data_IF_262482379007
#
_entry.id   IF_262482379007
#
_cell.length_a   1.000
_cell.length_b   1.000
_cell.length_c   1.000
_cell.angle_alpha   90.00
_cell.angle_beta   90.00
_cell.angle_gamma   90.00
#
_symmetry.space_group_name_H-M   'P 1'
#
loop_
_entity.id
_entity.type
_entity.pdbx_description
1 polymer ?
#
# COMPACT_ATOMS: atom_id res chain seq x y z
N UNK A 1 -21.79 -4.18 4.61
CA UNK A 1 -22.31 -2.96 4.46
C UNK A 1 -22.31 -2.16 2.78
N UNK A 2 -23.49 -1.73 2.50
CA UNK A 2 -23.87 -0.82 1.27
C UNK A 2 -23.10 0.23 1.30
N UNK A 3 -22.23 1.01 1.46
CA UNK A 3 -21.56 1.67 1.28
C UNK A 3 -22.45 2.75 0.68
N UNK A 4 -23.37 4.20 1.11
CA UNK A 4 -23.86 4.50 0.03
C UNK A 4 -23.68 5.99 0.76
N UNK A 5 -22.71 7.04 1.14
CA UNK A 5 -22.84 8.08 1.13
C UNK A 5 -22.17 8.78 0.01
N UNK A 6 -22.74 9.21 -0.71
CA UNK A 6 -21.97 9.91 -1.76
C UNK A 6 -21.87 11.23 -1.66
N UNK A 7 -19.93 11.53 -1.84
CA UNK A 7 -19.68 12.89 -1.81
C UNK A 7 -20.49 13.75 -1.65
N UNK A 8 -20.64 15.16 -0.54
CA UNK A 8 -21.71 15.81 -0.83
C UNK A 8 -20.85 17.06 -1.69
N UNK A 9 -19.48 16.89 -1.55
CA UNK A 9 -18.94 17.91 -2.74
C UNK A 9 -19.25 17.63 -4.32
N UNK A 10 -19.38 16.23 -4.56
CA UNK A 10 -19.94 15.36 -5.90
C UNK A 10 -20.63 14.89 -5.92
N UNK A 11 -22.23 15.78 -6.09
CA UNK A 11 -23.10 14.74 -6.06
C UNK A 11 -23.82 14.03 -7.47
N UNK A 12 -22.92 14.24 -8.21
CA UNK A 12 -23.35 13.20 -9.60
C UNK A 12 -22.26 11.89 -9.11
N UNK A 13 -21.69 12.00 -8.44
CA UNK A 13 -20.76 11.15 -8.70
C UNK A 13 -21.16 9.91 -8.20
N UNK A 14 -21.27 8.63 -9.03
CA UNK A 14 -22.00 7.79 -9.21
C UNK A 14 -20.90 6.53 -9.46
N UNK A 15 -20.37 6.28 -8.12
CA UNK A 15 -19.46 5.04 -7.92
C UNK A 15 -20.13 3.40 -8.05
N UNK A 16 -19.88 2.48 -8.96
CA UNK A 16 -20.36 1.45 -8.17
C UNK A 16 -19.54 0.66 -6.82
N UNK A 17 -20.34 1.08 -6.10
CA UNK A 17 -19.54 0.77 -4.53
C UNK A 17 -19.25 -0.48 -4.68
N UNK A 18 -19.77 -1.83 -5.57
CA UNK A 18 -18.98 -2.98 -5.02
C UNK A 18 -18.15 -3.03 -6.07
N UNK A 19 -17.80 -2.63 -6.72
CA UNK A 19 -16.28 -2.63 -7.10
C UNK A 19 -15.03 -1.45 -5.84
N UNK A 20 -15.27 -0.85 -5.25
CA UNK A 20 -14.73 0.11 -4.32
C UNK A 20 -14.06 -0.78 -2.98
N UNK A 21 -12.84 -0.64 -3.17
CA UNK A 21 -12.34 -1.15 -1.69
C UNK A 21 -12.38 0.04 -1.06
N UNK A 22 -12.23 -0.38 0.54
CA UNK A 22 -11.87 0.32 1.65
C UNK A 22 -10.81 -0.35 2.02
N UNK A 23 -9.19 0.63 1.87
CA UNK A 23 -8.11 -0.09 2.76
C UNK A 23 -8.10 0.82 3.66
N UNK A 24 -7.70 0.47 5.03
CA UNK A 24 -7.58 0.81 5.95
C UNK A 24 -5.73 1.00 6.19
N UNK A 25 -5.04 1.75 6.45
CA UNK A 25 -3.73 2.09 7.05
C UNK A 25 -3.80 2.88 8.72
N UNK A 26 -4.45 3.10 9.12
CA UNK A 26 -4.75 3.02 10.68
C UNK A 26 -3.70 2.95 11.67
N UNK A 27 -2.94 1.36 11.63
CA UNK A 27 -1.94 0.35 11.86
C UNK A 27 -1.28 0.73 11.26
N UNK A 28 -0.63 1.88 10.03
CA UNK A 28 0.43 1.53 9.72
C UNK A 28 1.12 3.31 9.42
N UNK A 29 0.27 4.09 8.77
CA UNK A 29 0.16 5.25 8.32
C UNK A 29 -0.15 6.30 9.11
N UNK A 30 -1.06 5.93 9.43
CA UNK A 30 -2.05 6.56 11.10
C UNK A 30 -0.31 6.43 11.95
N UNK A 31 0.06 5.12 12.89
CA UNK A 31 0.84 5.35 13.64
C UNK A 31 2.34 6.35 12.87
N UNK A 32 2.46 6.61 11.88
CA UNK A 32 3.44 7.55 11.65
C UNK A 32 3.02 9.42 12.20
N UNK A 33 1.61 9.44 12.77
CA UNK A 33 1.96 10.42 13.28
C UNK A 33 2.44 11.02 14.42
N UNK A 34 2.84 12.14 14.73
CA UNK A 34 3.56 12.12 15.82
C UNK A 34 3.25 12.51 17.06
N UNK A 35 3.63 11.50 17.96
CA UNK A 35 3.17 11.43 19.24
C UNK A 35 2.00 10.16 19.10
N UNK A 36 1.83 9.29 18.01
CA UNK A 36 1.00 8.11 18.19
C UNK A 36 1.95 7.12 18.02
N UNK A 37 1.82 5.82 18.63
CA UNK A 37 2.40 4.77 19.15
C UNK A 37 1.08 4.06 19.49
N UNK A 38 1.21 2.49 18.97
CA UNK A 38 0.14 1.49 19.50
C UNK A 38 1.13 0.43 20.24
N UNK A 39 0.53 0.43 21.04
CA UNK A 39 1.07 -1.24 21.68
C UNK A 39 0.24 -2.48 21.01
N UNK A 40 0.94 -3.42 21.26
CA UNK A 40 0.53 -4.69 20.60
C UNK A 40 -0.86 -5.32 20.73
N UNK A 41 -1.61 -4.72 22.34
CA UNK A 41 -2.71 -5.03 22.70
C UNK A 41 -3.93 -3.89 21.81
N UNK A 42 -3.28 -2.55 21.68
CA UNK A 42 -3.89 -1.07 20.98
C UNK A 42 -4.06 -1.74 19.57
N UNK A 43 -2.88 -2.51 18.80
CA UNK A 43 -2.79 -2.84 17.50
C UNK A 43 -3.86 -4.02 16.98
N UNK A 44 -4.00 -4.90 18.00
CA UNK A 44 -4.95 -5.77 17.83
C UNK A 44 -6.61 -5.56 17.88
N UNK A 45 -6.21 -4.93 18.95
CA UNK A 45 -7.83 -4.27 19.60
C UNK A 45 -8.94 -3.30 18.40
N UNK A 46 -7.68 -2.54 17.85
CA UNK A 46 -8.28 -1.44 16.69
C UNK A 46 -8.45 -2.90 14.86
N UNK A 47 -7.48 -3.62 14.92
CA UNK A 47 -7.56 -4.60 13.71
C UNK A 47 -9.00 -5.60 13.74
N UNK A 48 -9.59 -5.65 15.46
CA UNK A 48 -10.42 -6.68 15.11
C UNK A 48 -11.46 -5.35 14.87
N UNK A 49 -11.80 -4.25 15.58
CA UNK A 49 -12.59 -3.19 15.39
C UNK A 49 -12.54 -2.74 13.79
N UNK A 50 -11.42 -2.79 12.77
CA UNK A 50 -11.66 -2.46 11.66
C UNK A 50 -12.13 -3.85 10.72
N UNK A 51 -12.11 -5.18 10.90
CA UNK A 51 -12.77 -6.33 10.78
C UNK A 51 -14.01 -6.17 11.10
N UNK A 52 -14.66 -6.06 12.19
CA UNK A 52 -15.94 -5.65 12.70
C UNK A 52 -17.07 -4.43 12.06
N UNK A 53 -16.12 -3.17 11.33
CA UNK A 53 -16.73 -2.41 10.56
C UNK A 53 -16.77 -3.27 8.93
N UNK A 54 -16.13 -3.82 8.33
CA UNK A 54 -16.16 -5.11 7.42
C UNK A 54 -15.28 -4.32 6.57
N UNK A 55 -14.28 -3.75 6.91
CA UNK A 55 -12.85 -3.09 6.09
C UNK A 55 -12.32 -4.66 5.22
N UNK A 56 -12.28 -4.59 4.17
CA UNK A 56 -11.54 -5.76 3.39
C UNK A 56 -10.17 -6.03 3.23
N UNK A 57 -9.72 -4.66 3.62
CA UNK A 57 -7.89 -5.01 3.87
C UNK A 57 -7.53 -4.21 4.82
N UNK A 58 -6.81 -4.14 5.64
CA UNK A 58 -5.97 -3.87 6.75
C UNK A 58 -4.95 -3.72 6.45
N UNK A 59 -3.90 -2.59 6.93
CA UNK A 59 -2.46 -2.91 6.30
C UNK A 59 -1.92 -2.66 7.83
N UNK A 60 -1.17 -3.54 8.33
CA UNK A 60 -1.25 -3.77 9.72
C UNK A 60 -0.21 -3.44 10.29
N UNK A 61 1.16 -2.86 9.46
CA UNK A 61 2.01 -2.28 9.56
C UNK A 61 3.41 -2.53 8.82
N UNK A 62 4.37 -2.31 8.69
CA UNK A 62 5.87 -2.44 8.37
C UNK A 62 6.77 -3.26 9.18
N UNK A 63 6.43 -4.59 9.01
CA UNK A 63 7.73 -5.84 9.18
C UNK A 63 8.78 -5.50 9.10
N UNK A 64 9.68 -4.67 8.54
CA UNK A 64 11.09 -4.47 8.56
C UNK A 64 11.37 -3.31 9.44
N UNK A 65 10.71 -2.45 10.53
CA UNK A 65 10.94 -1.65 11.08
C UNK A 65 11.49 -2.49 12.78
N UNK A 66 10.75 -3.57 13.07
CA UNK A 66 11.49 -4.10 14.10
C UNK A 66 11.17 -6.00 14.28
N UNK A 67 11.99 -6.28 14.98
CA UNK A 67 11.37 -7.49 15.55
C UNK A 67 10.16 -7.75 16.33
N UNK A 68 9.90 -6.97 17.04
CA UNK A 68 8.23 -6.58 17.91
C UNK A 68 7.30 -6.28 16.67
N UNK A 69 7.99 -5.59 15.56
CA UNK A 69 6.65 -4.97 14.92
C UNK A 69 6.45 -6.41 13.95
N UNK A 70 7.16 -6.85 13.57
CA UNK A 70 6.67 -8.73 12.83
C UNK A 70 5.71 -9.27 13.54
N UNK A 71 6.43 -9.77 14.97
CA UNK A 71 5.48 -10.41 16.15
C UNK A 71 4.36 -10.60 16.45
N UNK A 72 3.67 -8.81 16.18
CA UNK A 72 2.86 -8.18 15.97
C UNK A 72 1.78 -8.17 15.05
N UNK A 73 2.22 -8.38 13.78
CA UNK A 73 1.50 -8.34 12.27
C UNK A 73 1.35 -9.84 12.23
N UNK A 74 2.20 -10.36 12.86
CA UNK A 74 1.79 -12.19 12.86
C UNK A 74 1.09 -12.38 13.81
N UNK A 75 0.83 -11.94 14.94
CA UNK A 75 -0.11 -12.02 15.53
C UNK A 75 -1.82 -11.78 15.22
N UNK A 76 -2.04 -10.51 14.40
CA UNK A 76 -3.01 -9.41 13.66
C UNK A 76 -3.14 -10.56 12.96
N UNK A 77 -2.36 -11.20 11.46
CA UNK A 77 -2.70 -12.03 10.51
C UNK A 77 -3.48 -13.29 10.71
N UNK A 78 -2.63 -13.99 12.31
CA UNK A 78 -3.48 -15.16 12.86
C UNK A 78 -4.32 -14.91 13.61
N UNK A 79 -5.48 -13.63 13.50
CA UNK A 79 -6.33 -13.36 14.52
C UNK A 79 -7.89 -13.77 13.87
N UNK A 80 -7.61 -14.53 12.85
CA UNK A 80 -8.52 -15.09 11.96
C UNK A 80 -9.71 -13.94 12.02
N UNK A 81 -9.33 -12.69 11.22
CA UNK A 81 -10.06 -11.62 10.98
C UNK A 81 -10.51 -12.09 9.50
N UNK A 82 -11.70 -11.36 9.14
CA UNK A 82 -12.30 -11.60 7.34
C UNK A 82 -11.28 -10.72 6.86
N UNK A 83 -10.72 -9.67 7.15
CA UNK A 83 -10.00 -8.73 6.35
C UNK A 83 -8.83 -9.20 5.82
N UNK A 84 -8.50 -8.97 4.76
CA UNK A 84 -7.25 -9.37 4.17
C UNK A 84 -6.01 -8.69 5.06
N UNK A 85 -5.20 -9.64 5.73
CA UNK A 85 -3.86 -8.58 6.54
C UNK A 85 -2.91 -8.25 5.37
N UNK A 86 -2.67 -6.83 4.81
CA UNK A 86 -1.47 -6.95 4.42
C UNK A 86 -0.59 -5.61 5.10
N UNK A 87 1.08 -5.89 4.52
CA UNK A 87 2.12 -5.33 5.02
C UNK A 87 2.72 -3.77 4.28
N UNK A 88 3.44 -2.67 4.36
CA UNK A 88 4.25 -2.03 3.78
C UNK A 88 5.89 -3.15 3.94
N UNK A 89 6.24 -2.77 2.30
CA UNK A 89 7.83 -3.53 1.69
C UNK A 89 8.35 -2.55 1.32
N UNK A 90 9.63 -2.73 1.35
CA UNK A 90 10.53 -1.95 0.49
C UNK A 90 10.46 -2.98 -1.00
N UNK A 91 10.58 -2.55 -2.19
CA UNK A 91 11.29 -3.13 -2.91
C UNK A 91 12.65 -4.23 -3.08
N UNK A 92 12.44 -4.67 -1.79
CA UNK A 92 13.65 -5.69 -1.10
C UNK A 92 13.35 -7.07 -1.02
N UNK A 93 14.22 -8.03 -1.36
CA UNK A 93 13.55 -9.65 -1.51
C UNK A 93 13.21 -9.71 0.31
N UNK A 94 14.92 -9.11 1.59
CA UNK A 94 14.42 -8.60 2.68
C UNK A 94 13.81 -8.55 3.41
N UNK A 95 12.63 -7.96 2.54
CA UNK A 95 11.92 -7.23 3.51
C UNK A 95 10.54 -7.96 3.23
N UNK A 96 9.83 -8.52 1.89
CA UNK A 96 9.39 -9.60 1.78
C UNK A 96 9.65 -10.69 2.38
N UNK A 97 10.62 -11.58 2.07
CA UNK A 97 10.83 -12.39 3.33
C UNK A 97 10.55 -12.45 5.24
N UNK A 98 10.25 -10.74 5.23
CA UNK A 98 9.89 -10.86 6.91
C UNK A 98 8.84 -10.80 6.66
N UNK A 99 7.61 -10.02 5.30
CA UNK A 99 6.55 -10.21 5.20
C UNK A 99 5.62 -11.77 5.19
N UNK A 100 6.49 -12.56 4.59
CA UNK A 100 6.08 -13.67 4.34
C UNK A 100 6.42 -14.45 5.66
N UNK A 101 7.45 -14.33 6.52
CA UNK A 101 7.29 -14.83 8.14
C UNK A 101 5.93 -14.45 8.75
N UNK A 102 5.49 -13.34 8.68
CA UNK A 102 4.61 -12.93 9.56
C UNK A 102 2.93 -13.17 9.19
N UNK A 103 3.11 -14.47 8.55
CA UNK A 103 2.00 -15.32 7.53
C UNK A 103 0.95 -14.15 7.44
N UNK A 104 1.50 -12.98 6.27
CA UNK A 104 0.36 -12.17 5.74
C UNK A 104 -0.43 -12.01 4.57
N UNK A 105 -1.79 -12.08 4.46
CA UNK A 105 -2.19 -12.41 2.78
C UNK A 105 -1.70 -11.66 1.81
N UNK A 106 -0.71 -10.82 2.02
CA UNK A 106 -0.39 -9.65 0.54
C UNK A 106 0.89 -8.38 1.31
N UNK A 107 1.40 -7.85 0.22
CA UNK A 107 2.56 -6.70 0.22
C UNK A 107 2.06 -5.63 -0.40
N UNK A 108 1.98 -4.36 0.23
CA UNK A 108 2.25 -3.25 -0.41
C UNK A 108 3.56 -2.77 -0.58
N UNK A 109 4.51 -3.45 -2.17
CA UNK A 109 5.57 -2.79 -2.53
C UNK A 109 5.46 -1.27 -2.59
N UNK A 110 6.21 -0.36 -1.96
CA UNK A 110 6.30 0.84 -2.64
C UNK A 110 8.07 1.03 -2.84
N UNK A 111 8.20 1.94 -3.92
CA UNK A 111 9.26 2.81 -4.50
C UNK A 111 8.94 3.83 -5.14
N UNK A 112 10.31 4.95 -4.50
CA UNK A 112 9.89 6.12 -5.30
C UNK A 112 10.60 6.44 -6.62
N UNK A 113 9.46 7.36 -7.19
CA UNK A 113 9.83 7.23 -8.99
C UNK A 113 10.20 8.74 -9.34
N UNK A 114 9.43 9.70 -8.54
CA UNK A 114 9.88 11.35 -8.39
C UNK A 114 11.24 11.58 -9.29
N UNK A 115 11.97 12.19 -9.95
CA UNK A 115 13.31 13.37 -10.26
C UNK A 115 13.82 13.20 -8.94
N UNK A 116 13.44 14.46 -8.37
CA UNK A 116 13.78 14.27 -7.02
C UNK A 116 14.26 13.39 -6.15
N UNK A 117 13.30 12.44 -5.97
CA UNK A 117 13.51 11.33 -4.97
C UNK A 117 14.60 10.37 -5.71
N UNK A 118 14.77 10.39 -7.09
CA UNK A 118 15.90 8.85 -7.77
C UNK A 118 16.94 9.71 -7.52
N UNK A 119 17.41 11.37 -7.71
CA UNK A 119 18.47 11.69 -7.91
C UNK A 119 19.05 11.84 -6.21
N UNK A 120 18.37 12.55 -5.45
CA UNK A 120 18.57 12.85 -3.53
C UNK A 120 18.61 12.02 -2.86
N UNK A 121 17.57 11.43 -2.91
CA UNK A 121 16.89 10.19 -1.81
C UNK A 121 17.79 8.56 -2.09
N UNK A 122 17.23 8.43 -3.19
CA UNK A 122 17.50 6.66 -3.88
C UNK A 122 19.03 6.62 -4.35
N UNK A 123 19.56 7.73 -5.20
CA UNK A 123 21.12 7.86 -5.94
C UNK A 123 20.97 7.12 -7.06
N UNK A 124 19.66 6.77 -7.49
CA UNK A 124 19.18 5.62 -8.56
C UNK A 124 18.62 5.99 -9.68
N UNK A 125 19.38 5.72 -11.45
CA UNK A 125 18.09 5.91 -12.31
C UNK A 125 16.72 5.01 -12.51
N UNK A 126 16.05 5.41 -13.02
CA UNK A 126 14.28 5.28 -13.06
C UNK A 126 14.60 4.01 -13.45
N UNK A 127 15.33 3.27 -14.24
CA UNK A 127 15.19 2.25 -14.80
C UNK A 127 15.90 1.35 -13.86
N UNK A 128 16.74 1.25 -12.87
CA UNK A 128 17.39 0.47 -11.47
C UNK A 128 16.64 0.88 -10.79
N UNK A 129 15.47 1.43 -10.53
CA UNK A 129 14.38 1.03 -9.48
C UNK A 129 13.21 0.61 -9.95
N UNK A 130 12.82 0.53 -11.18
CA UNK A 130 11.40 0.01 -12.29
C UNK A 130 12.09 -1.72 -11.78
N UNK A 131 13.36 -1.94 -12.53
CA UNK A 131 14.00 -3.16 -11.97
C UNK A 131 13.65 -3.71 -10.74
N UNK A 132 13.68 -3.38 -9.53
CA UNK A 132 13.76 -3.49 -8.66
C UNK A 132 12.53 -3.92 -8.02
N UNK A 133 11.57 -2.46 -8.27
CA UNK A 133 10.15 -3.05 -7.96
C UNK A 133 9.66 -3.96 -8.87
N UNK A 134 10.02 -4.06 -10.24
CA UNK A 134 9.84 -5.58 -10.61
C UNK A 134 10.07 -6.79 -10.15
N UNK A 135 11.08 -7.22 -10.11
CA UNK A 135 11.40 -7.69 -9.34
C UNK A 135 11.31 -8.46 -8.05
N UNK A 136 11.12 -7.63 -6.83
CA UNK A 136 10.25 -7.48 -5.81
C UNK A 136 8.53 -8.03 -6.26
N UNK A 137 7.94 -7.76 -6.90
CA UNK A 137 6.68 -8.27 -7.49
C UNK A 137 6.85 -9.14 -7.97
N UNK A 138 7.30 -9.99 -8.36
CA UNK A 138 7.43 -10.91 -9.49
C UNK A 138 7.89 -12.17 -7.96
N UNK A 139 8.98 -11.33 -7.08
CA UNK A 139 9.17 -12.66 -5.95
C UNK A 139 7.85 -12.78 -4.84
N UNK A 140 6.87 -11.49 -4.61
CA UNK A 140 6.03 -11.63 -3.69
C UNK A 140 5.12 -12.85 -4.36
N UNK A 141 4.65 -12.57 -5.64
CA UNK A 141 3.84 -13.10 -6.58
C UNK A 141 4.17 -14.72 -6.42
N UNK A 142 4.94 -15.16 -6.95
CA UNK A 142 6.08 -16.38 -6.76
C UNK A 142 5.74 -17.41 -5.42
N UNK A 143 5.50 -16.48 -4.13
CA UNK A 143 5.48 -16.71 -3.05
C UNK A 143 3.71 -16.73 -2.52
N UNK A 144 2.71 -16.33 -3.56
CA UNK A 144 1.53 -16.75 -3.22
C UNK A 144 0.65 -15.46 -2.84
N UNK A 145 1.53 -14.39 -2.77
CA UNK A 145 1.01 -12.90 -1.85
C UNK A 145 0.18 -12.18 -2.81
N UNK A 146 -0.63 -11.70 -2.28
CA UNK A 146 -1.46 -10.46 -2.69
C UNK A 146 -0.30 -9.39 -2.78
N UNK A 147 -0.09 -8.53 -4.05
CA UNK A 147 0.94 -7.84 -4.69
C UNK A 147 0.00 -6.66 -4.77
N UNK A 148 -0.07 -5.44 -4.08
CA UNK A 148 -0.03 -3.73 -4.32
C UNK A 148 1.20 -2.89 -4.22
N UNK A 149 1.75 -2.29 -6.17
CA UNK A 149 2.47 -1.69 -6.12
C UNK A 149 2.68 -0.25 -6.14
N UNK A 150 3.60 0.79 -5.57
CA UNK A 150 3.04 2.00 -5.08
C UNK A 150 4.38 2.98 -5.32
N UNK A 151 3.78 3.72 -6.23
CA UNK A 151 4.93 4.87 -6.55
C UNK A 151 4.68 5.75 -6.02
N UNK A 152 5.49 5.94 -5.06
CA UNK A 152 5.94 7.37 -3.86
C UNK A 152 6.12 8.35 -5.08
N UNK A 153 5.52 9.15 -4.47
CA UNK A 153 5.43 10.84 -4.99
C UNK A 153 5.06 10.88 -6.74
N UNK A 154 3.54 9.89 -6.68
CA UNK A 154 3.54 9.75 -7.84
C UNK A 154 3.06 10.85 -8.73
N UNK A 155 2.06 12.18 -8.08
CA UNK A 155 2.00 13.23 -8.41
C UNK A 155 2.85 14.23 -8.89
N UNK A 156 4.26 14.02 -8.33
CA UNK A 156 5.56 14.83 -9.20
C UNK A 156 6.07 13.70 -10.03
N UNK A 157 6.00 12.61 -10.70
CA UNK A 157 6.41 11.96 -11.61
C UNK A 157 6.39 12.31 -12.89
N UNK A 158 6.77 12.29 -13.37
CA UNK A 158 6.65 12.67 -15.02
C UNK A 158 5.63 11.38 -15.72
N UNK A 159 4.37 11.58 -15.95
CA UNK A 159 3.23 10.97 -16.54
C UNK A 159 3.23 9.77 -17.53
N UNK A 160 4.36 9.88 -17.87
CA UNK A 160 4.76 9.19 -19.27
C UNK A 160 5.46 7.98 -18.45
N UNK A 161 6.37 8.04 -17.70
CA UNK A 161 7.51 7.17 -16.49
C UNK A 161 6.24 6.41 -15.58
N UNK A 162 5.80 7.20 -14.82
CA UNK A 162 4.28 6.76 -14.35
C UNK A 162 3.58 5.36 -14.93
N UNK A 163 2.89 6.21 -16.21
CA UNK A 163 1.92 5.17 -17.03
C UNK A 163 2.99 3.71 -17.04
N UNK A 164 4.01 4.08 -17.63
CA UNK A 164 5.48 3.31 -18.00
C UNK A 164 4.98 2.20 -16.80
N UNK A 165 5.84 2.38 -15.38
CA UNK A 165 5.78 1.96 -14.52
C UNK A 165 5.39 0.87 -13.68
N UNK A 166 3.60 1.96 -13.85
CA UNK A 166 2.53 0.79 -13.57
C UNK A 166 1.95 -0.22 -14.64
N UNK A 167 2.30 0.24 -15.76
CA UNK A 167 2.29 -0.81 -16.86
C UNK A 167 2.99 -2.24 -16.47
N UNK A 168 3.69 -1.97 -16.53
CA UNK A 168 4.84 -2.83 -15.88
C UNK A 168 4.60 -3.63 -14.93
N UNK A 169 4.39 -2.75 -13.66
CA UNK A 169 3.99 -3.55 -12.34
C UNK A 169 3.14 -4.69 -12.77
N UNK A 170 1.77 -4.49 -13.52
CA UNK A 170 0.97 -4.73 -13.97
C UNK A 170 1.03 -6.25 -14.85
N UNK A 171 2.26 -5.89 -15.89
CA UNK A 171 2.76 -7.08 -16.76
C UNK A 171 3.27 -8.09 -15.68
N UNK A 172 3.96 -7.81 -14.62
CA UNK A 172 5.19 -8.44 -14.22
C UNK A 172 4.26 -8.97 -12.56
N UNK A 173 2.62 -8.67 -12.66
CA UNK A 173 1.81 -9.83 -11.68
C UNK A 173 1.80 -8.90 -10.72
N UNK A 174 1.40 -7.83 -10.58
CA UNK A 174 0.60 -6.84 -9.49
C UNK A 174 -0.62 -6.70 -9.73
N UNK A 175 -0.99 -7.12 -8.17
CA UNK A 175 -2.90 -7.30 -8.44
C UNK A 175 -3.18 -5.70 -8.19
N UNK A 176 -2.70 -4.72 -7.83
CA UNK A 176 -3.07 -3.33 -7.81
C UNK A 176 -2.28 -2.41 -7.61
N UNK A 177 -2.25 -1.23 -8.36
CA UNK A 177 -1.43 -0.22 -8.71
C UNK A 177 -1.97 0.86 -7.23
N UNK A 178 -0.90 1.66 -6.98
CA UNK A 178 -1.79 2.84 -6.04
C UNK A 178 -0.78 3.98 -6.58
N UNK A 179 -1.08 5.51 -6.42
CA UNK A 179 -0.87 6.40 -6.78
C UNK A 179 -1.14 7.41 -5.77
N UNK A 180 0.17 7.27 -4.79
CA UNK A 180 0.17 8.31 -3.68
C UNK A 180 0.79 9.47 -3.62
N UNK A 181 0.08 10.75 -3.60
CA UNK A 181 -0.22 11.88 -3.52
C UNK A 181 0.66 12.10 -1.94
N UNK A 182 1.94 11.94 -2.14
CA UNK A 182 2.88 11.99 -0.89
C UNK A 182 2.92 13.59 -0.56
N UNK A 183 2.86 14.33 -0.66
CA UNK A 183 2.93 15.79 -0.67
C UNK A 183 1.22 16.80 -0.70
N UNK A 184 0.41 15.79 -0.80
CA UNK A 184 -0.58 16.83 -1.08
C UNK A 184 -0.99 17.67 -1.96
N UNK A 185 -0.40 17.58 -3.34
CA UNK A 185 -0.35 18.67 -3.85
C UNK A 185 -1.10 18.40 -5.22
N UNK A 186 -1.68 17.49 -5.25
CA UNK A 186 -3.27 16.30 -6.69
C UNK A 186 -4.16 17.71 -5.96
N UNK A 187 -4.59 17.89 -7.64
CA UNK A 187 -6.22 18.68 -7.41
C UNK A 187 -6.72 17.74 -7.76
N UNK A 188 -8.19 17.52 -7.37
CA UNK A 188 -9.62 16.11 -7.68
C UNK A 188 -9.17 15.84 -9.24
N UNK A 189 -9.12 17.21 -10.11
CA UNK A 189 -8.99 17.58 -11.43
C UNK A 189 -7.65 16.89 -12.29
N UNK A 190 -6.66 17.34 -11.54
CA UNK A 190 -5.04 16.33 -11.56
C UNK A 190 -5.20 14.42 -11.36
N UNK A 191 -5.75 14.44 -10.37
CA UNK A 191 -5.98 12.96 -10.28
C UNK A 191 -7.10 12.40 -10.99
N UNK A 192 -8.36 12.69 -11.32
CA UNK A 192 -8.62 12.78 -12.21
C UNK A 192 -8.16 12.26 -13.91
N UNK A 193 -7.28 13.15 -13.94
CA UNK A 193 -6.57 13.04 -15.21
C UNK A 193 -5.41 12.36 -15.36
N UNK A 194 -4.68 11.39 -14.59
CA UNK A 194 -3.51 10.52 -14.06
C UNK A 194 -4.63 8.94 -13.95
N UNK A 195 -5.57 9.08 -13.33
CA UNK A 195 -6.19 7.61 -13.00
C UNK A 195 -7.16 7.70 -14.62
N UNK A 196 -7.68 8.37 -15.47
CA UNK A 196 -8.31 8.15 -16.51
C UNK A 196 -7.79 7.59 -18.01
#
# INVERSE_FOLDING_TARGET
MKWKEGCPYNPKLNIDTEELYIYDTTLRDGEQTPGVCFNREAKLAIARKLDELGIKQIEAGFPAVSEREMETIKEIANEGLNAHILVLSRALKEDIDRALYCDVDGVIIFIATSPLHLKYKLRKRLEDVEKMGMEAVEYAKDHGLFVAFSAEDATRTPLEDLSRIHKNAEEHGADRVHIADTTGVGTPQSIYYICS
#
